data_IF_770560825004
#
_entry.id   IF_770560825004
#
_cell.length_a   1.000
_cell.length_b   1.000
_cell.length_c   1.000
_cell.angle_alpha   90.00
_cell.angle_beta   90.00
_cell.angle_gamma   90.00
#
_symmetry.space_group_name_H-M   'P 1'
#
loop_
_entity.id
_entity.type
_entity.pdbx_description
1 polymer ?
#
# COMPACT_ATOMS: atom_id res chain seq x y z
N UNK A 1 36.46 -43.89 -75.71
CA UNK A 1 36.90 -43.03 -74.24
C UNK A 1 35.43 -42.81 -73.64
N UNK A 2 34.66 -43.32 -72.88
CA UNK A 2 33.67 -42.91 -72.30
C UNK A 2 34.03 -42.26 -70.64
N UNK A 3 33.15 -41.18 -70.61
CA UNK A 3 33.42 -40.15 -69.09
C UNK A 3 32.13 -40.85 -68.53
N UNK A 4 32.10 -41.22 -67.59
CA UNK A 4 30.25 -41.61 -66.86
C UNK A 4 29.98 -40.39 -66.22
N UNK A 5 29.45 -39.67 -66.64
CA UNK A 5 28.17 -38.95 -65.99
C UNK A 5 27.48 -39.03 -64.57
N UNK A 6 28.31 -38.47 -63.48
CA UNK A 6 27.95 -38.72 -61.99
C UNK A 6 26.31 -37.50 -61.49
N UNK A 7 25.70 -38.37 -61.46
CA UNK A 7 24.23 -37.55 -61.39
C UNK A 7 24.02 -36.97 -60.02
N UNK A 8 24.21 -36.06 -59.02
CA UNK A 8 23.78 -35.78 -58.00
C UNK A 8 22.58 -35.40 -57.36
N UNK A 9 21.93 -36.34 -56.86
CA UNK A 9 20.59 -36.11 -56.04
C UNK A 9 21.11 -35.25 -54.51
N UNK A 10 20.32 -34.00 -54.87
CA UNK A 10 20.27 -32.96 -53.58
C UNK A 10 18.92 -33.77 -52.78
N UNK A 11 18.95 -34.11 -51.61
CA UNK A 11 18.04 -34.25 -50.62
C UNK A 11 18.13 -33.10 -49.82
N UNK A 12 16.70 -32.50 -50.28
CA UNK A 12 16.29 -31.30 -49.62
C UNK A 12 16.10 -31.62 -47.84
N UNK A 13 16.56 -31.72 -46.73
CA UNK A 13 16.16 -31.75 -45.75
C UNK A 13 15.30 -30.81 -45.50
N UNK A 14 13.97 -30.71 -45.06
CA UNK A 14 13.29 -29.66 -44.68
C UNK A 14 13.46 -29.62 -42.86
N UNK A 15 13.94 -28.96 -43.03
CA UNK A 15 14.21 -28.33 -41.18
C UNK A 15 12.79 -27.58 -40.93
N UNK A 16 11.74 -28.28 -40.07
CA UNK A 16 10.81 -27.83 -39.46
C UNK A 16 10.87 -27.30 -37.99
N UNK A 17 11.34 -25.88 -38.08
CA UNK A 17 11.10 -25.35 -36.74
C UNK A 17 10.15 -25.11 -36.18
N UNK A 18 9.88 -25.96 -34.97
CA UNK A 18 9.24 -25.67 -34.33
C UNK A 18 9.17 -24.57 -33.69
N UNK A 19 8.50 -23.50 -33.96
CA UNK A 19 8.40 -22.49 -33.21
C UNK A 19 7.61 -22.01 -31.74
N UNK A 20 8.02 -22.50 -30.39
CA UNK A 20 7.06 -22.46 -29.43
C UNK A 20 6.91 -21.33 -28.79
N UNK A 21 5.73 -21.21 -28.55
CA UNK A 21 5.15 -19.26 -28.19
C UNK A 21 5.53 -19.22 -26.78
N UNK A 22 6.61 -18.79 -26.45
CA UNK A 22 6.59 -18.28 -25.17
C UNK A 22 5.82 -17.63 -24.49
N UNK A 23 5.13 -18.42 -23.64
CA UNK A 23 4.47 -17.70 -22.31
C UNK A 23 5.15 -16.72 -21.90
N UNK A 24 5.01 -15.07 -22.44
CA UNK A 24 5.11 -14.54 -21.85
C UNK A 24 3.85 -14.47 -20.54
N UNK A 25 4.66 -14.34 -19.09
CA UNK A 25 3.79 -14.64 -18.29
C UNK A 25 4.10 -12.96 -17.98
N UNK A 26 2.43 -12.54 -17.91
CA UNK A 26 2.72 -10.96 -17.56
C UNK A 26 2.23 -11.06 -16.53
N UNK A 27 3.64 -10.58 -15.72
CA UNK A 27 3.79 -10.05 -13.76
C UNK A 27 3.00 -9.02 -13.45
N UNK A 28 2.20 -8.06 -14.92
CA UNK A 28 1.69 -6.90 -14.43
C UNK A 28 0.23 -7.71 -14.47
N UNK A 29 -0.56 -8.45 -14.51
CA UNK A 29 -1.73 -9.01 -14.32
C UNK A 29 -1.90 -9.28 -12.90
N UNK A 30 -1.29 -9.99 -12.16
CA UNK A 30 -0.87 -10.57 -11.10
C UNK A 30 -1.53 -9.60 -9.98
N UNK A 31 -0.36 -8.72 -10.28
CA UNK A 31 -0.85 -7.71 -9.13
C UNK A 31 -1.86 -6.34 -9.14
N UNK A 32 -2.42 -6.46 -10.39
CA UNK A 32 -3.82 -5.36 -11.00
C UNK A 32 -4.90 -6.87 -10.14
N UNK A 33 -4.98 -7.71 -10.21
CA UNK A 33 -5.94 -8.43 -9.40
C UNK A 33 -5.95 -8.54 -8.62
N UNK A 34 -4.81 -8.54 -7.28
CA UNK A 34 -4.75 -8.55 -6.09
C UNK A 34 -5.58 -7.16 -5.68
N UNK A 35 -5.09 -6.15 -6.35
CA UNK A 35 -5.27 -4.40 -6.27
C UNK A 35 -6.94 -4.57 -6.23
N UNK A 36 -7.54 -5.20 -7.49
CA UNK A 36 -9.02 -5.04 -7.27
C UNK A 36 -9.43 -5.65 -6.49
N UNK A 37 -9.26 -6.93 -5.64
CA UNK A 37 -9.86 -7.28 -4.87
C UNK A 37 -9.61 -6.80 -3.22
N UNK A 38 -8.51 -6.46 -3.54
CA UNK A 38 -8.26 -5.19 -2.19
C UNK A 38 -9.38 -4.44 -2.22
N UNK A 39 -9.52 -3.82 -3.22
CA UNK A 39 -10.49 -2.44 -3.64
C UNK A 39 -11.68 -3.12 -3.68
N UNK A 40 -11.91 -3.94 -3.98
CA UNK A 40 -13.60 -4.77 -3.60
C UNK A 40 -13.67 -5.07 -2.46
N UNK A 41 -12.84 -5.88 -1.28
CA UNK A 41 -13.22 -5.64 -0.30
C UNK A 41 -13.33 -4.56 0.40
N UNK A 42 -13.05 -3.63 0.71
CA UNK A 42 -12.89 -2.08 0.84
C UNK A 42 -14.45 -1.67 0.31
N UNK A 43 -15.11 -1.41 -0.80
CA UNK A 43 -15.94 -1.28 -1.29
C UNK A 43 -17.05 -2.31 -0.92
N UNK A 44 -17.10 -3.26 -0.63
CA UNK A 44 -18.11 -4.01 -0.08
C UNK A 44 -18.56 -4.14 1.49
N UNK A 45 -17.23 -3.63 2.02
CA UNK A 45 -16.99 -3.02 3.79
C UNK A 45 -18.44 -1.80 3.82
N UNK A 46 -19.22 -1.37 2.70
CA UNK A 46 -20.25 -0.49 3.20
C UNK A 46 -19.80 1.11 4.10
N UNK A 47 -20.48 1.90 3.79
CA UNK A 47 -20.13 3.09 4.60
C UNK A 47 -20.06 2.36 6.29
N UNK A 48 -19.03 3.27 6.71
CA UNK A 48 -18.88 2.81 8.38
C UNK A 48 -19.82 3.23 9.07
N UNK A 49 -20.84 2.38 9.89
CA UNK A 49 -22.23 3.08 10.28
C UNK A 49 -21.80 3.18 12.03
N UNK A 50 -22.45 4.25 12.18
CA UNK A 50 -21.94 4.21 13.89
C UNK A 50 -22.45 3.05 14.63
N UNK A 51 -21.67 3.04 15.48
CA UNK A 51 -21.45 2.16 16.75
C UNK A 51 -21.05 1.02 16.05
N UNK A 52 -20.65 0.39 15.06
CA UNK A 52 -19.91 -0.41 14.49
C UNK A 52 -18.74 -0.29 14.59
N UNK A 53 -17.86 -1.22 14.59
CA UNK A 53 -16.42 -1.87 14.93
C UNK A 53 -15.95 -2.24 13.44
N UNK A 54 -14.42 -1.77 12.98
CA UNK A 54 -14.48 -2.25 11.57
C UNK A 54 -13.00 -2.70 11.46
N UNK A 55 -12.96 -4.06 11.06
CA UNK A 55 -11.35 -4.51 11.34
C UNK A 55 -10.92 -4.78 10.02
N UNK A 56 -9.86 -4.11 9.62
CA UNK A 56 -9.03 -4.22 8.74
C UNK A 56 -7.42 -5.22 8.79
N UNK A 57 -6.91 -6.01 8.44
CA UNK A 57 -5.63 -6.41 8.35
C UNK A 57 -5.91 -7.74 9.06
N UNK A 58 -4.43 -7.11 9.48
CA UNK A 58 -4.53 -8.47 11.10
C UNK A 58 -5.06 -7.78 12.18
N UNK A 59 -5.80 -8.77 12.30
CA UNK A 59 -6.62 -8.44 14.72
C UNK A 59 -5.48 -7.88 15.21
N UNK A 60 -6.06 -6.40 16.08
CA UNK A 60 -5.09 -6.09 17.24
C UNK A 60 -5.41 -6.46 18.27
N UNK A 61 -4.31 -6.24 19.14
CA UNK A 61 -4.50 -6.98 19.88
C UNK A 61 -5.34 -6.47 21.33
N UNK A 62 -5.57 -7.28 21.86
CA UNK A 62 -7.03 -6.79 22.64
C UNK A 62 -6.83 -6.19 24.16
N UNK A 63 -5.56 -6.88 24.60
CA UNK A 63 -4.98 -6.92 26.18
C UNK A 63 -3.79 -5.52 26.13
N UNK A 64 -3.78 -5.19 24.75
CA UNK A 64 -2.75 -3.96 24.48
C UNK A 64 -3.46 -2.31 24.63
N UNK A 65 -2.92 -1.46 25.38
CA UNK A 65 -3.56 -0.25 25.84
C UNK A 65 -2.62 0.36 24.31
N UNK A 66 -3.50 1.18 23.72
CA UNK A 66 -3.21 2.16 22.06
C UNK A 66 -2.28 3.57 22.69
N UNK A 67 -1.00 3.68 22.29
CA UNK A 67 -0.83 5.05 22.56
C UNK A 67 -1.33 6.02 21.66
N UNK A 68 -1.35 6.90 22.29
CA UNK A 68 -1.84 8.23 21.89
C UNK A 68 -1.06 8.67 20.52
N UNK A 69 -1.40 8.79 19.38
CA UNK A 69 -0.41 9.13 18.40
C UNK A 69 0.49 10.21 18.74
N UNK A 70 0.01 11.72 19.28
CA UNK A 70 1.01 12.88 19.65
C UNK A 70 2.16 12.20 20.55
N UNK A 71 1.84 11.47 21.01
CA UNK A 71 2.97 10.49 22.04
C UNK A 71 4.20 9.71 20.72
N UNK A 72 3.66 9.21 20.24
CA UNK A 72 4.36 8.75 19.07
C UNK A 72 5.09 9.46 18.34
N UNK A 73 4.13 10.88 18.10
CA UNK A 73 5.00 11.84 16.85
C UNK A 73 5.63 12.63 17.68
N UNK A 74 5.90 12.80 18.68
CA UNK A 74 7.00 13.49 19.39
C UNK A 74 8.43 13.20 19.65
N UNK A 75 8.48 11.81 19.39
CA UNK A 75 9.76 11.19 19.26
C UNK A 75 9.64 10.00 18.41
N UNK A 76 9.30 10.26 17.19
CA UNK A 76 9.28 9.11 15.84
C UNK A 76 10.96 8.01 15.91
N UNK A 77 10.51 6.49 16.18
CA UNK A 77 11.61 6.14 15.81
C UNK A 77 11.32 4.82 15.27
N UNK A 78 12.15 5.42 13.85
CA UNK A 78 11.94 4.33 12.83
C UNK A 78 12.26 2.85 12.78
N UNK A 79 11.53 2.21 12.42
CA UNK A 79 11.47 0.84 12.40
C UNK A 79 10.62 0.32 13.84
N UNK A 80 10.26 1.05 14.60
CA UNK A 80 9.49 0.73 15.76
C UNK A 80 7.92 0.38 15.66
N UNK A 81 7.92 -0.65 15.94
CA UNK A 81 6.40 -1.50 16.18
C UNK A 81 5.84 -0.82 17.16
N UNK A 82 4.58 -0.34 16.72
CA UNK A 82 3.44 0.42 17.45
C UNK A 82 2.19 0.02 17.36
N UNK A 83 1.15 0.37 18.56
CA UNK A 83 -0.05 0.45 18.31
C UNK A 83 -0.52 1.70 18.84
N UNK A 84 -1.19 2.27 18.03
CA UNK A 84 -1.41 3.80 17.95
C UNK A 84 -3.25 4.36 18.28
N UNK A 85 -3.39 5.19 18.69
CA UNK A 85 -5.04 5.93 18.33
C UNK A 85 -4.80 7.22 18.16
N UNK A 86 -6.04 7.44 17.41
CA UNK A 86 -6.59 8.98 16.49
C UNK A 86 -7.59 9.13 15.93
N UNK A 87 -7.82 9.51 15.35
CA UNK A 87 -8.57 9.96 14.22
C UNK A 87 -8.53 10.14 13.01
N UNK A 88 -9.31 9.11 12.32
CA UNK A 88 -8.83 9.85 10.71
C UNK A 88 -9.43 11.15 10.06
N UNK A 89 -8.10 11.71 9.84
CA UNK A 89 -8.84 13.16 9.12
C UNK A 89 -9.23 12.96 7.46
N UNK A 90 -8.70 12.12 6.64
CA UNK A 90 -9.09 11.35 5.43
C UNK A 90 -8.68 10.27 5.01
N UNK A 91 -9.12 9.90 4.17
CA UNK A 91 -8.75 8.52 3.42
C UNK A 91 -8.86 8.70 1.95
N UNK A 92 -7.74 7.93 1.52
CA UNK A 92 -7.99 8.16 0.25
C UNK A 92 -9.39 7.90 -0.31
N UNK A 93 -10.04 8.89 -1.85
CA UNK A 93 -10.96 9.03 -2.33
C UNK A 93 -11.51 7.81 -3.06
N UNK A 94 -10.43 7.29 -3.67
CA UNK A 94 -10.69 6.68 -5.10
C UNK A 94 -11.23 5.11 -4.22
N UNK A 95 -9.90 4.77 -3.21
CA UNK A 95 -10.05 2.93 -3.03
C UNK A 95 -9.62 2.98 -1.50
N UNK A 96 -9.42 3.84 -0.88
CA UNK A 96 -9.02 4.17 0.53
C UNK A 96 -7.76 3.03 0.76
N UNK A 97 -6.86 3.17 0.10
CA UNK A 97 -5.50 2.83 -0.11
C UNK A 97 -4.27 2.98 1.32
N UNK A 98 -4.71 4.29 1.66
CA UNK A 98 -4.46 5.38 2.40
C UNK A 98 -4.86 5.66 2.90
N UNK A 99 -4.87 6.39 4.72
CA UNK A 99 -5.04 7.04 5.31
C UNK A 99 -4.34 8.35 6.08
N UNK A 100 -4.79 9.23 6.28
CA UNK A 100 -4.04 10.56 7.76
C UNK A 100 -4.68 10.30 8.68
N UNK A 101 -4.19 9.93 9.73
CA UNK A 101 -4.16 9.90 10.87
C UNK A 101 -3.98 10.82 11.92
N UNK A 102 -5.13 11.49 12.33
CA UNK A 102 -4.03 12.60 13.77
C UNK A 102 -4.22 12.48 15.13
N UNK A 103 -3.60 13.21 15.89
CA UNK A 103 -4.40 12.71 17.29
C UNK A 103 -5.57 13.16 17.24
N UNK A 104 -6.11 12.69 18.68
CA UNK A 104 -7.83 12.85 18.93
C UNK A 104 -7.75 14.72 19.31
N UNK A 105 -6.64 15.45 19.97
CA UNK A 105 -6.40 17.12 20.24
C UNK A 105 -6.11 17.52 19.00
N UNK A 106 -6.03 17.32 18.05
CA UNK A 106 -4.90 17.73 16.95
C UNK A 106 -3.90 17.92 16.77
N UNK A 107 -3.91 18.81 15.60
CA UNK A 107 -2.03 18.97 15.47
C UNK A 107 -1.84 18.51 14.12
N UNK A 108 0.06 18.10 13.71
CA UNK A 108 -0.31 17.40 13.08
C UNK A 108 -0.03 15.88 12.79
N UNK A 109 -1.01 15.40 11.57
CA UNK A 109 -1.08 13.57 11.24
C UNK A 109 -0.44 12.86 10.44
N UNK A 110 -0.28 11.73 10.28
CA UNK A 110 0.45 10.68 9.57
C UNK A 110 -0.09 9.91 8.99
N UNK A 111 0.73 10.14 7.71
CA UNK A 111 0.35 9.39 6.94
C UNK A 111 0.34 7.63 7.05
N UNK A 112 -0.70 6.77 6.83
CA UNK A 112 -0.49 5.62 6.97
C UNK A 112 -1.31 4.71 6.06
N UNK A 113 -0.15 3.93 5.51
CA UNK A 113 -0.41 3.16 4.04
C UNK A 113 -0.23 1.62 4.85
N UNK A 114 -0.80 0.85 4.15
CA UNK A 114 -0.78 -0.63 4.49
C UNK A 114 -0.26 -2.00 3.89
N UNK A 115 0.34 -2.30 5.23
CA UNK A 115 1.47 -3.42 4.36
C UNK A 115 1.01 -4.06 3.50
N UNK A 116 1.73 -4.29 2.38
CA UNK A 116 2.07 -5.10 0.91
C UNK A 116 0.65 -4.94 0.31
N UNK A 117 -0.10 -3.47 0.48
CA UNK A 117 -1.48 -2.82 -0.35
C UNK A 117 -2.50 -4.42 0.59
N UNK A 118 -2.14 -4.99 1.01
CA UNK A 118 -2.91 -6.26 1.58
C UNK A 118 -4.72 -6.28 2.17
N UNK A 119 -4.76 -4.73 2.09
CA UNK A 119 -5.88 -4.44 2.82
C UNK A 119 -5.94 -2.56 2.62
N UNK A 120 -7.27 -2.62 2.49
CA UNK A 120 -7.87 -1.18 2.39
C UNK A 120 -8.97 -0.58 3.55
N UNK A 121 -9.10 0.75 3.99
CA UNK A 121 -9.80 1.28 4.47
C UNK A 121 -11.36 2.07 3.73
N UNK A 122 -12.78 1.54 4.23
CA UNK A 122 -13.60 2.93 3.74
C UNK A 122 -13.19 4.03 3.09
N UNK A 123 -13.72 4.55 1.64
CA UNK A 123 -13.28 5.94 1.21
C UNK A 123 -14.06 6.86 2.63
N UNK A 124 -15.53 6.55 3.03
CA UNK A 124 -15.82 7.52 4.16
C UNK A 124 -15.07 7.23 5.52
N UNK A 125 -13.99 6.85 5.67
CA UNK A 125 -13.45 6.78 7.04
C UNK A 125 -12.74 7.93 8.15
N UNK A 126 -13.33 9.22 7.11
CA UNK A 126 -13.14 10.21 8.04
C UNK A 126 -13.94 11.05 8.92
N UNK A 127 -13.48 11.46 10.22
CA UNK A 127 -14.00 11.24 11.31
C UNK A 127 -13.74 9.96 12.32
N UNK A 128 -13.21 9.09 11.62
CA UNK A 128 -13.93 7.74 12.75
C UNK A 128 -12.40 7.64 13.64
N UNK A 129 -12.45 6.90 14.92
CA UNK A 129 -11.60 7.01 15.81
C UNK A 129 -10.95 5.30 15.51
N UNK A 130 -9.72 5.69 15.14
CA UNK A 130 -8.86 4.14 14.93
C UNK A 130 -7.64 3.73 15.62
N UNK A 131 -7.78 2.45 16.02
CA UNK A 131 -6.33 2.35 16.41
C UNK A 131 -5.72 1.42 15.31
N UNK A 132 -4.50 1.51 15.48
CA UNK A 132 -3.54 0.94 14.35
C UNK A 132 -2.17 0.57 15.12
N UNK A 133 -2.41 -0.74 14.35
CA UNK A 133 -1.09 -1.06 14.70
C UNK A 133 -0.37 -1.41 13.16
N UNK A 134 1.09 -1.42 13.49
CA UNK A 134 2.05 -0.97 12.34
C UNK A 134 3.73 -0.71 12.72
N UNK A 135 4.04 -0.05 11.93
CA UNK A 135 5.54 -0.13 12.18
C UNK A 135 5.96 1.47 11.61
N UNK A 136 6.48 2.05 12.28
CA UNK A 136 7.01 3.81 12.28
C UNK A 136 8.04 3.93 10.95
N UNK A 137 8.33 4.46 10.01
CA UNK A 137 8.86 4.71 8.95
C UNK A 137 9.28 6.15 9.39
N UNK A 138 10.49 6.34 9.14
CA UNK A 138 10.83 8.14 9.36
C UNK A 138 12.02 7.71 8.03
N UNK A 139 11.46 8.85 7.15
CA UNK A 139 12.37 9.31 5.97
C UNK A 139 12.91 10.88 6.26
N UNK A 140 14.35 10.61 5.90
CA UNK A 140 14.71 12.17 5.59
C UNK A 140 14.05 12.64 3.79
N UNK A 141 14.09 13.67 3.79
CA UNK A 141 13.45 14.30 2.42
C UNK A 141 14.60 15.71 1.92
N UNK A 142 14.66 15.18 0.97
CA UNK A 142 15.43 16.85 -0.12
C UNK A 142 14.39 18.03 0.78
N UNK A 143 14.63 18.98 -0.06
CA UNK A 143 13.94 20.78 0.49
C UNK A 143 12.73 20.25 -0.99
N UNK A 144 13.22 19.55 -2.02
CA UNK A 144 12.13 19.85 -2.88
C UNK A 144 11.41 18.89 -2.96
N UNK A 145 11.07 17.40 -2.55
CA UNK A 145 10.40 16.30 -2.17
C UNK A 145 9.57 16.98 -0.96
N UNK A 146 10.09 17.47 0.54
CA UNK A 146 9.37 18.45 1.58
C UNK A 146 8.30 19.19 0.54
N UNK A 147 9.08 20.53 -0.33
CA UNK A 147 8.37 21.59 -1.06
C UNK A 147 6.79 20.47 -1.60
N UNK A 148 7.04 19.67 -2.19
CA UNK A 148 5.83 18.61 -3.02
C UNK A 148 5.14 17.84 -2.45
N UNK A 149 5.22 17.61 -1.20
CA UNK A 149 4.85 16.71 -0.23
C UNK A 149 3.55 18.04 0.31
N UNK A 150 4.38 19.19 0.59
CA UNK A 150 3.28 20.41 1.18
C UNK A 150 2.39 20.80 0.10
N UNK A 151 2.84 20.63 -1.08
CA UNK A 151 1.87 21.33 -2.31
C UNK A 151 0.63 19.91 -2.34
N UNK A 152 1.00 18.88 -1.85
CA UNK A 152 0.04 17.36 -2.09
C UNK A 152 -0.65 17.78 -0.84
N UNK A 153 -0.86 18.75 0.22
CA UNK A 153 -1.72 18.95 1.43
C UNK A 153 -1.09 17.75 2.37
N UNK A 154 0.08 17.24 2.34
CA UNK A 154 0.68 16.80 2.94
C UNK A 154 0.87 17.13 4.52
N UNK A 155 0.84 16.31 5.61
CA UNK A 155 0.81 16.86 7.41
C UNK A 155 2.45 17.24 7.77
N UNK A 156 3.45 17.99 7.29
CA UNK A 156 4.37 18.42 7.73
C UNK A 156 4.28 19.78 8.10
N UNK A 157 4.96 19.46 9.65
CA UNK A 157 5.22 21.13 9.97
C UNK A 157 6.42 21.83 9.19
N UNK A 158 6.48 23.41 8.96
CA UNK A 158 6.72 24.14 8.22
C UNK A 158 8.36 23.90 8.49
N UNK A 159 9.18 23.75 7.51
CA UNK A 159 11.02 23.59 8.29
C UNK A 159 11.21 22.12 8.29
N UNK A 160 10.31 21.17 7.96
CA UNK A 160 10.18 20.05 8.77
C UNK A 160 11.24 19.05 6.91
N UNK A 161 12.21 18.30 7.26
CA UNK A 161 12.36 17.62 6.16
C UNK A 161 12.77 16.44 6.63
N UNK A 162 12.02 16.10 7.42
CA UNK A 162 11.85 14.32 7.85
C UNK A 162 10.03 14.28 7.50
N UNK A 163 9.74 13.18 7.15
CA UNK A 163 8.48 12.34 6.78
C UNK A 163 8.38 11.16 7.58
N UNK A 164 7.27 11.73 9.07
CA UNK A 164 7.00 10.03 9.79
C UNK A 164 5.45 9.52 8.52
N UNK A 165 5.91 7.81 8.32
CA UNK A 165 4.74 7.26 8.33
C UNK A 165 4.60 5.91 8.84
N UNK A 166 3.05 5.90 8.88
CA UNK A 166 2.84 4.30 9.83
C UNK A 166 2.66 3.11 8.50
N UNK A 167 3.57 2.20 8.65
CA UNK A 167 3.19 1.05 7.88
C UNK A 167 2.26 0.44 8.62
N UNK A 168 0.93 0.10 8.42
CA UNK A 168 -0.50 -0.62 9.07
C UNK A 168 -0.32 -2.17 8.83
N UNK A 169 0.05 -2.88 9.98
CA UNK A 169 -0.27 -4.34 9.95
C UNK A 169 -1.79 -4.61 9.75
N UNK A 170 -2.05 -3.82 10.58
CA UNK A 170 -3.95 -3.83 11.13
C UNK A 170 -4.45 -2.71 11.71
N UNK A 171 -5.60 -2.64 11.57
CA UNK A 171 -6.53 -1.21 12.24
C UNK A 171 -7.75 -1.64 12.01
N UNK A 172 -8.34 -0.93 13.16
CA UNK A 172 -9.45 -1.06 13.72
C UNK A 172 -10.50 0.37 13.75
N UNK A 173 -11.59 0.42 13.15
CA UNK A 173 -12.01 1.92 13.27
C UNK A 173 -13.78 2.12 13.53
N UNK A 174 -13.60 2.68 14.38
CA UNK A 174 -15.61 2.93 15.17
C UNK A 174 -15.88 4.46 15.07
N UNK A 175 -17.31 4.47 14.65
CA UNK A 175 -18.08 5.74 14.46
C UNK A 175 -18.78 6.05 15.57
#
# INVERSE_FOLDING_TARGET
>A
MLTPMYSHVFASVLVVTLATPALAHDEKSACDEEHAQAANQAAAAGALKAGTVLVRGEALPKNQTAQPLSAVLRKPEDGKKVLVEGVVRRACSQMGCWMELAPAEGGAGVRVTFKDYGFFVPTDSAGAKARVQGTIQVAQLSEAQAAHLRAEGGSMSAGAQREVRLVATGVELRR
#
